data_IF_441160338860
#
_entry.id   IF_441160338860
#
_cell.length_a   1.000
_cell.length_b   1.000
_cell.length_c   1.000
_cell.angle_alpha   90.00
_cell.angle_beta   90.00
_cell.angle_gamma   90.00
#
_symmetry.space_group_name_H-M   'P 1'
#
loop_
_entity.id
_entity.type
_entity.pdbx_description
1 polymer ?
#
# COMPACT_ATOMS: atom_id res chain seq x y z
N UNK A 1 4.12 -7.33 -25.86
CA UNK A 1 5.19 -6.91 -23.92
C UNK A 1 6.50 -6.56 -23.78
N UNK A 2 6.94 -5.46 -23.02
CA UNK A 2 8.27 -5.46 -22.49
C UNK A 2 8.77 -6.75 -21.70
N UNK A 3 9.96 -6.94 -21.85
CA UNK A 3 10.25 -8.67 -21.22
C UNK A 3 10.35 -8.43 -19.77
N UNK A 4 9.32 -8.39 -18.97
CA UNK A 4 9.74 -8.57 -17.29
C UNK A 4 9.84 -9.77 -17.19
N UNK A 5 10.78 -9.67 -16.06
CA UNK A 5 11.22 -11.45 -15.43
C UNK A 5 9.77 -11.55 -14.73
N UNK A 6 9.52 -12.77 -14.63
CA UNK A 6 8.26 -13.56 -14.12
C UNK A 6 8.25 -13.05 -12.67
N UNK A 7 9.51 -13.56 -11.77
CA UNK A 7 9.93 -13.47 -10.44
C UNK A 7 9.63 -11.49 -10.33
N UNK A 8 9.92 -10.78 -10.84
CA UNK A 8 9.36 -9.27 -10.95
C UNK A 8 8.21 -9.17 -11.00
N UNK A 9 7.45 -9.40 -11.64
CA UNK A 9 5.72 -9.43 -12.11
C UNK A 9 5.02 -10.43 -10.93
N UNK A 10 5.65 -11.12 -10.44
CA UNK A 10 4.76 -11.73 -9.51
C UNK A 10 5.30 -10.91 -7.91
N UNK A 11 6.12 -10.48 -7.61
CA UNK A 11 6.59 -9.10 -6.32
C UNK A 11 5.41 -8.24 -6.73
N UNK A 12 5.67 -7.68 -7.81
CA UNK A 12 4.31 -6.63 -8.12
C UNK A 12 3.33 -6.77 -7.32
N UNK A 13 2.86 -7.71 -8.10
CA UNK A 13 1.30 -8.56 -7.75
C UNK A 13 1.25 -8.89 -6.31
N UNK A 14 2.45 -9.33 -5.75
CA UNK A 14 2.18 -9.54 -4.06
C UNK A 14 2.33 -8.31 -3.56
N UNK A 15 3.02 -7.14 -3.77
CA UNK A 15 2.89 -6.06 -3.36
C UNK A 15 1.24 -5.08 -3.15
N UNK A 16 0.90 -5.34 -4.64
CA UNK A 16 -0.65 -4.80 -4.76
C UNK A 16 -1.40 -5.74 -3.88
N UNK A 17 -1.47 -6.67 -3.58
CA UNK A 17 -2.12 -7.10 -2.66
C UNK A 17 -2.03 -7.16 -1.29
N UNK A 18 -1.08 -7.21 -0.69
CA UNK A 18 -0.47 -6.12 0.51
C UNK A 18 -0.55 -4.96 0.42
N UNK A 19 -1.12 -4.28 -0.47
CA UNK A 19 -1.23 -2.77 -0.56
C UNK A 19 -2.76 -2.50 0.00
N UNK A 20 -3.36 -3.62 -0.96
CA UNK A 20 -4.98 -3.80 -1.02
C UNK A 20 -5.51 -4.37 0.44
N UNK A 21 -4.58 -4.96 1.10
CA UNK A 21 -5.43 -6.09 2.27
C UNK A 21 -4.97 -4.50 3.73
N UNK A 22 -3.98 -3.76 3.40
CA UNK A 22 -3.56 -3.04 3.88
C UNK A 22 -5.17 -1.80 4.22
N UNK A 23 -5.25 -1.51 3.20
CA UNK A 23 -6.77 -0.20 3.03
C UNK A 23 -7.90 -0.85 3.49
N UNK A 24 -8.00 -2.28 3.45
CA UNK A 24 -9.36 -2.97 4.06
C UNK A 24 -8.75 -3.17 5.30
N UNK A 25 -7.68 -3.21 5.95
CA UNK A 25 -7.41 -3.63 7.27
C UNK A 25 -7.85 -2.00 7.99
N UNK A 26 -7.11 -1.07 7.24
CA UNK A 26 -7.21 0.16 7.70
C UNK A 26 -8.90 0.87 7.94
N UNK A 27 -9.64 0.33 6.92
CA UNK A 27 -11.45 0.75 7.16
C UNK A 27 -11.64 0.29 8.16
N UNK A 28 -11.37 -1.32 8.24
CA UNK A 28 -12.40 -2.16 9.23
C UNK A 28 -11.69 -1.74 10.32
N UNK A 29 -10.53 -1.36 10.68
CA UNK A 29 -9.88 -0.51 12.17
C UNK A 29 -10.92 0.55 12.22
N UNK A 30 -11.05 1.98 11.45
CA UNK A 30 -11.65 3.06 11.20
C UNK A 30 -13.10 2.89 12.13
N UNK A 31 -13.79 1.58 11.44
CA UNK A 31 -14.96 1.10 11.73
C UNK A 31 -14.69 0.39 13.07
N UNK A 32 -14.04 -0.40 13.04
CA UNK A 32 -14.25 -1.19 14.53
C UNK A 32 -13.72 0.02 16.19
N UNK A 33 -13.24 1.20 15.59
CA UNK A 33 -12.83 2.10 16.40
C UNK A 33 -13.84 2.85 16.93
N UNK A 34 -14.83 3.50 16.16
CA UNK A 34 -16.08 3.99 16.15
C UNK A 34 -16.63 3.20 16.72
N UNK A 35 -17.33 2.21 16.50
CA UNK A 35 -17.84 1.15 16.76
C UNK A 35 -17.93 1.17 18.34
N UNK A 36 -16.71 0.97 19.06
CA UNK A 36 -16.29 0.60 20.53
C UNK A 36 -16.67 1.62 21.07
N UNK A 37 -15.85 3.14 20.76
CA UNK A 37 -15.67 3.81 21.79
C UNK A 37 -16.24 4.99 21.13
N UNK A 38 -16.80 5.23 20.32
CA UNK A 38 -17.17 6.37 19.20
C UNK A 38 -16.41 7.39 19.14
N UNK A 39 -17.57 8.69 18.84
CA UNK A 39 -16.30 9.55 18.47
C UNK A 39 -15.71 10.55 19.75
N UNK A 40 -14.59 10.79 19.51
CA UNK A 40 -13.55 11.44 20.88
C UNK A 40 -12.48 12.29 20.17
N UNK A 41 -12.17 13.38 21.32
CA UNK A 41 -11.26 13.51 20.46
C UNK A 41 -9.75 12.48 19.84
N UNK A 42 -9.71 11.84 21.16
CA UNK A 42 -8.67 10.55 20.94
C UNK A 42 -8.69 9.88 19.81
N UNK A 43 -10.19 9.65 19.37
CA UNK A 43 -10.78 8.59 18.27
C UNK A 43 -10.50 9.72 16.64
N UNK A 44 -11.13 10.67 16.89
CA UNK A 44 -10.43 11.33 15.49
C UNK A 44 -9.07 11.76 15.69
N UNK A 45 -7.92 11.81 16.23
CA UNK A 45 -6.74 11.66 15.99
C UNK A 45 -6.07 10.65 15.31
N UNK A 46 -6.83 9.28 16.30
CA UNK A 46 -6.57 7.86 15.21
C UNK A 46 -6.95 8.08 14.03
N UNK A 47 -8.26 8.07 13.74
CA UNK A 47 -8.79 8.03 12.41
C UNK A 47 -8.19 8.90 11.19
N UNK A 48 -7.77 10.22 11.64
CA UNK A 48 -6.93 10.84 10.41
C UNK A 48 -5.42 10.24 10.60
N UNK A 49 -5.05 9.29 11.29
CA UNK A 49 -4.02 8.95 11.35
C UNK A 49 -4.54 7.12 10.20
N UNK A 50 -5.53 6.34 10.54
CA UNK A 50 -5.78 5.82 9.39
C UNK A 50 -6.23 6.02 8.41
N UNK A 51 -6.65 7.20 8.30
CA UNK A 51 -6.98 7.87 6.69
C UNK A 51 -6.14 7.97 5.99
N UNK A 52 -4.57 8.43 6.46
CA UNK A 52 -3.33 8.76 5.97
C UNK A 52 -2.49 7.79 5.66
N UNK A 53 -2.81 6.22 6.61
CA UNK A 53 -2.35 5.10 6.20
C UNK A 53 -2.91 4.58 4.59
N UNK A 54 -4.20 4.44 4.56
CA UNK A 54 -4.77 4.17 3.87
C UNK A 54 -5.03 4.65 2.47
N UNK A 55 -4.60 6.29 2.49
CA UNK A 55 -4.03 7.08 1.29
C UNK A 55 -2.51 6.86 0.89
N UNK A 56 -2.01 6.70 2.17
CA UNK A 56 -0.51 6.22 1.37
C UNK A 56 -0.59 4.70 0.71
N UNK A 57 -1.18 3.79 0.98
CA UNK A 57 -1.44 2.69 0.38
C UNK A 57 -1.82 3.04 -0.77
N UNK A 58 -2.73 3.86 -1.15
CA UNK A 58 -3.48 3.60 -2.14
C UNK A 58 -2.81 4.26 -3.49
N UNK A 59 -2.17 5.49 -3.37
CA UNK A 59 -1.02 5.79 -3.88
C UNK A 59 -0.20 5.37 -4.39
N UNK A 60 0.78 4.51 -3.41
CA UNK A 60 1.69 3.24 -3.48
C UNK A 60 0.94 1.87 -4.48
N UNK A 61 -0.35 1.79 -4.11
CA UNK A 61 -0.75 0.91 -5.46
C UNK A 61 -1.00 1.61 -7.15
N UNK A 62 -1.12 2.86 -6.70
CA UNK A 62 -1.54 3.12 -8.12
C UNK A 62 -0.50 3.53 -8.76
N UNK A 63 0.93 4.04 -8.27
CA UNK A 63 2.03 3.62 -8.38
C UNK A 63 2.67 2.77 -9.23
N UNK A 64 2.75 1.90 -8.52
CA UNK A 64 2.69 0.42 -9.11
C UNK A 64 2.20 0.12 -10.25
N UNK A 65 0.90 0.68 -10.33
CA UNK A 65 -0.18 -0.01 -11.73
C UNK A 65 0.36 0.60 -12.78
N UNK A 66 0.83 1.91 -12.76
CA UNK A 66 0.67 2.73 -13.83
C UNK A 66 2.13 2.73 -14.10
N UNK A 67 3.14 2.41 -13.84
CA UNK A 67 4.58 1.69 -14.26
C UNK A 67 4.49 0.71 -14.73
N UNK A 68 3.33 -0.45 -14.38
CA UNK A 68 3.31 -2.02 -14.78
C UNK A 68 2.82 -1.66 -16.38
N UNK A 69 1.78 -0.94 -16.13
CA UNK A 69 0.59 -0.83 -17.77
C UNK A 69 1.42 -0.01 -18.61
N UNK A 70 2.84 1.23 -18.17
CA UNK A 70 3.64 2.04 -19.05
C UNK A 70 4.24 0.79 -19.94
N UNK A 71 4.90 0.11 -18.99
CA UNK A 71 5.87 -0.91 -19.60
C UNK A 71 5.34 -2.06 -20.31
N UNK A 72 3.53 -2.82 -20.15
CA UNK A 72 3.24 -3.17 -20.61
C UNK A 72 2.96 -3.09 -22.50
N UNK A 73 2.23 -1.55 -22.20
CA UNK A 73 2.53 -0.75 -23.64
C UNK A 73 3.64 -0.16 -24.45
N UNK A 74 4.91 -0.81 -23.72
CA UNK A 74 6.09 -0.16 -24.64
C UNK A 74 6.76 -1.59 -24.98
N UNK A 75 7.11 -1.19 -26.56
CA UNK A 75 7.46 -2.59 -27.01
C UNK A 75 8.42 -1.97 -28.35
N UNK A 76 9.91 -3.38 -28.70
CA UNK A 76 9.55 -4.43 -28.18
C UNK A 76 10.10 -4.36 -26.95
N UNK A 77 10.92 -3.54 -26.09
CA UNK A 77 11.76 -3.17 -24.98
C UNK A 77 11.52 -2.43 -24.52
N UNK A 78 11.51 -2.06 -23.04
CA UNK A 78 11.08 -1.30 -21.91
C UNK A 78 12.31 -0.56 -22.26
N UNK A 79 12.36 0.96 -22.07
CA UNK A 79 13.61 1.63 -21.80
C UNK A 79 14.53 1.74 -20.22
N UNK A 80 15.60 1.49 -20.39
CA UNK A 80 16.40 1.35 -18.88
C UNK A 80 16.17 2.14 -18.02
N UNK A 81 15.52 3.22 -18.24
CA UNK A 81 14.85 4.37 -17.74
C UNK A 81 14.03 3.87 -16.54
N UNK A 82 12.84 3.66 -17.20
CA UNK A 82 11.66 2.88 -16.94
C UNK A 82 12.07 1.36 -15.72
N UNK A 83 12.95 1.07 -16.30
CA UNK A 83 12.76 -0.30 -15.72
C UNK A 83 13.58 0.06 -14.32
N UNK A 84 14.67 1.13 -14.09
CA UNK A 84 15.17 1.45 -13.09
C UNK A 84 14.17 2.25 -12.23
N UNK A 85 13.25 2.71 -12.56
CA UNK A 85 12.06 3.65 -11.85
C UNK A 85 11.68 2.26 -11.50
N UNK A 86 11.21 1.27 -11.89
CA UNK A 86 10.17 0.52 -11.20
C UNK A 86 10.89 -0.33 -10.39
N UNK A 87 12.61 -0.35 -10.74
CA UNK A 87 13.15 -1.67 -9.46
C UNK A 87 13.35 -0.24 -8.06
N UNK A 88 13.67 1.17 -8.28
CA UNK A 88 13.49 1.43 -7.01
C UNK A 88 11.98 1.58 -6.19
N UNK A 89 10.83 1.72 -7.48
CA UNK A 89 9.55 1.93 -6.56
C UNK A 89 9.34 0.58 -6.11
N UNK A 90 9.62 -0.22 -6.34
CA UNK A 90 9.20 -1.86 -6.09
C UNK A 90 10.36 -1.79 -4.10
N UNK A 91 11.17 -1.63 -4.55
CA UNK A 91 12.07 -1.33 -3.19
C UNK A 91 11.23 0.11 -2.63
N UNK A 92 11.06 0.87 -2.31
CA UNK A 92 9.97 1.94 -1.63
C UNK A 92 9.31 1.51 -1.51
N UNK A 93 8.00 0.92 -2.17
CA UNK A 93 6.73 0.27 -1.56
C UNK A 93 6.89 -0.77 -1.06
N UNK A 94 7.99 -1.66 -0.85
CA UNK A 94 8.13 -2.90 0.18
C UNK A 94 7.55 -2.23 1.52
N UNK A 95 8.93 -1.21 1.83
CA UNK A 95 9.37 -0.25 2.76
C UNK A 95 8.30 0.10 3.30
N UNK A 96 7.19 0.58 2.17
CA UNK A 96 5.92 1.61 2.75
C UNK A 96 5.20 0.25 3.62
N UNK A 97 5.03 -0.80 2.42
CA UNK A 97 3.59 -1.61 3.22
C UNK A 97 4.48 -2.50 4.45
N UNK A 98 5.57 -2.59 4.82
CA UNK A 98 5.91 -2.87 6.34
C UNK A 98 6.18 -1.72 6.97
N UNK A 99 5.53 -0.35 7.13
CA UNK A 99 5.79 0.62 8.05
C UNK A 99 4.27 0.76 8.34
N UNK A 100 3.46 0.69 7.20
CA UNK A 100 1.95 0.82 7.47
C UNK A 100 1.04 -0.73 8.21
N UNK A 101 2.00 -1.98 8.00
CA UNK A 101 1.34 -2.37 8.61
C UNK A 101 1.90 -2.89 10.22
N UNK A 102 2.93 -1.94 10.61
CA UNK A 102 3.15 -1.79 12.24
C UNK A 102 2.56 -0.62 12.38
N UNK A 103 2.09 0.43 11.64
CA UNK A 103 1.34 1.67 12.22
C UNK A 103 -0.09 1.03 12.50
N UNK A 104 -0.83 0.44 11.95
CA UNK A 104 -1.86 -0.21 11.73
C UNK A 104 -1.89 -1.30 13.22
N UNK A 105 -0.86 -2.40 13.58
CA UNK A 105 -0.77 -3.03 14.27
C UNK A 105 -0.87 -2.58 15.41
N UNK A 106 -0.04 -1.15 15.93
CA UNK A 106 0.53 -0.22 16.78
C UNK A 106 -1.10 -0.03 17.32
N UNK A 107 -1.51 0.70 16.54
CA UNK A 107 -3.09 1.47 16.95
C UNK A 107 -4.23 0.56 16.69
N UNK A 108 -4.04 -1.05 16.79
CA UNK A 108 -5.21 -1.60 17.19
C UNK A 108 -4.36 -2.54 18.60
N UNK A 109 -3.24 -2.19 18.97
CA UNK A 109 -2.86 -2.82 20.02
C UNK A 109 -3.46 -1.68 21.22
N UNK A 110 -3.19 -0.46 20.72
CA UNK A 110 -3.29 0.22 21.74
C UNK A 110 -4.54 0.46 22.08
N UNK A 111 -5.78 0.52 21.22
CA UNK A 111 -6.91 0.46 21.67
C UNK A 111 -7.50 -0.90 21.88
N UNK A 112 -6.97 -1.98 21.87
CA UNK A 112 -7.35 -3.03 22.35
C UNK A 112 -8.63 -3.68 21.36
N UNK A 113 -8.24 -3.39 19.80
CA UNK A 113 -8.73 -3.67 18.93
C UNK A 113 -8.26 -5.31 18.21
N UNK A 114 -9.32 -5.91 17.58
CA UNK A 114 -8.79 -7.26 16.68
C UNK A 114 -8.15 -7.00 15.13
#
# INVERSE_FOLDING_TARGET
MANLPEATLNTIFNLQKQLFYIINEATATEYNLLEQYGETSETLSELEELFNIRERARDAYTRLFRLLLNIAQTQPIANQDTLELLRGTIEQVDLIVNALKISIREIKNNWSLR
#
